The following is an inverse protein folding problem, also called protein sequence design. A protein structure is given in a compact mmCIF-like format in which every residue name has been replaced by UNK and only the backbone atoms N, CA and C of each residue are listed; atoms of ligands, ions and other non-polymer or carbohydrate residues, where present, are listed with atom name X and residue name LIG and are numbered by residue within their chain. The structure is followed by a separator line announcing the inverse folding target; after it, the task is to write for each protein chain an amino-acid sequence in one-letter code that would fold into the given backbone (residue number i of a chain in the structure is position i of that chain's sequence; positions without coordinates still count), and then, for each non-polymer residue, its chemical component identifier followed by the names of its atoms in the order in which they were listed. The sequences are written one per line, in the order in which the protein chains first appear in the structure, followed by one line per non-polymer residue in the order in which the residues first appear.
data_IF_164068934976
#
_entry.id   IF_164068934976
#
_cell.length_a   1.000
_cell.length_b   1.000
_cell.length_c   1.000
_cell.angle_alpha   90.00
_cell.angle_beta   90.00
_cell.angle_gamma   90.00
#
_symmetry.space_group_name_H-M   'P 1'
#
loop_
_entity.id
_entity.type
_entity.pdbx_description
1 polymer ?
#
# COMPACT_ATOMS: atom_id res chain seq x y z
N UNK A 1 -24.36 -13.15 42.79
CA UNK A 1 -24.15 -11.97 42.91
C UNK A 1 -25.38 -11.94 40.88
N UNK A 2 -26.20 -12.04 41.22
CA UNK A 2 -26.94 -11.93 39.79
C UNK A 2 -25.76 -12.56 39.14
N UNK A 3 -26.42 -13.72 38.15
CA UNK A 3 -26.44 -14.34 36.63
C UNK A 3 -27.35 -13.82 35.80
N UNK A 4 -27.36 -13.02 35.10
CA UNK A 4 -27.97 -11.89 33.91
C UNK A 4 -28.51 -12.98 33.14
N UNK A 5 -30.09 -13.34 33.57
CA UNK A 5 -30.32 -14.20 32.51
C UNK A 5 -29.80 -13.87 31.01
N UNK A 6 -29.04 -14.79 30.78
CA UNK A 6 -28.75 -14.76 28.77
C UNK A 6 -29.66 -14.68 28.31
N UNK A 7 -30.36 -13.88 27.54
CA UNK A 7 -31.77 -13.86 26.87
C UNK A 7 -31.60 -14.35 25.54
N UNK A 8 -31.67 -15.80 25.52
CA UNK A 8 -31.85 -16.68 24.74
C UNK A 8 -32.39 -16.52 23.78
N UNK A 9 -31.41 -15.94 22.48
CA UNK A 9 -31.83 -15.79 20.90
C UNK A 9 -31.95 -17.09 20.45
N UNK A 10 -32.67 -16.47 19.05
CA UNK A 10 -33.59 -17.78 18.40
C UNK A 10 -31.67 -18.65 18.03
N UNK A 11 -32.36 -20.12 18.33
CA UNK A 11 -30.74 -21.08 17.90
C UNK A 11 -30.63 -20.94 16.46
N UNK A 12 -31.75 -20.87 15.28
CA UNK A 12 -31.22 -20.31 13.95
C UNK A 12 -29.80 -19.07 13.52
N UNK A 13 -30.04 -18.53 14.97
CA UNK A 13 -28.68 -17.35 14.91
C UNK A 13 -27.53 -17.70 15.56
N UNK A 14 -27.83 -18.98 16.63
CA UNK A 14 -26.42 -19.41 17.40
C UNK A 14 -25.57 -19.48 16.59
N UNK A 15 -25.14 -20.03 15.62
CA UNK A 15 -24.11 -20.41 14.84
C UNK A 15 -23.44 -19.14 13.83
N UNK A 16 -24.28 -18.27 13.79
CA UNK A 16 -23.85 -17.14 13.35
C UNK A 16 -23.39 -16.08 13.79
N UNK A 17 -23.73 -15.85 14.99
CA UNK A 17 -23.49 -15.08 16.72
C UNK A 17 -21.55 -15.79 16.86
N UNK A 18 -21.98 -16.74 17.22
CA UNK A 18 -20.80 -17.56 17.67
C UNK A 18 -19.62 -17.43 16.70
N UNK A 19 -20.04 -17.93 15.18
CA UNK A 19 -18.57 -17.18 14.41
C UNK A 19 -18.14 -15.90 14.16
N UNK A 20 -19.30 -14.73 14.69
CA UNK A 20 -18.82 -13.80 14.51
C UNK A 20 -18.14 -13.34 15.93
N UNK A 21 -18.61 -13.54 17.12
CA UNK A 21 -17.40 -13.42 17.79
C UNK A 21 -15.97 -14.03 17.76
N UNK A 22 -16.06 -15.52 17.72
CA UNK A 22 -14.33 -15.96 17.34
C UNK A 22 -14.21 -14.73 16.29
N UNK A 23 -14.14 -14.22 15.10
CA UNK A 23 -14.23 -13.61 14.21
C UNK A 23 -13.30 -12.51 14.57
N UNK A 24 -14.12 -11.54 15.95
CA UNK A 24 -13.95 -10.47 16.62
C UNK A 24 -12.61 -10.66 17.57
N UNK A 25 -12.91 -11.74 18.03
CA UNK A 25 -11.71 -12.07 18.91
C UNK A 25 -10.44 -12.30 18.41
N UNK A 26 -10.27 -13.32 17.08
CA UNK A 26 -9.36 -12.93 16.18
C UNK A 26 -8.38 -11.77 16.25
N UNK A 27 -9.25 -10.68 15.41
CA UNK A 27 -8.86 -9.24 15.30
C UNK A 27 -8.76 -8.73 15.83
N UNK A 28 -9.00 -8.50 17.14
CA UNK A 28 -8.69 -7.77 18.62
C UNK A 28 -7.11 -8.66 19.15
N UNK A 29 -7.11 -9.93 18.94
CA UNK A 29 -5.63 -10.54 19.09
C UNK A 29 -4.95 -9.64 18.37
N UNK A 30 -5.03 -10.05 16.91
CA UNK A 30 -4.04 -9.43 15.66
C UNK A 30 -3.93 -7.74 16.08
N UNK A 31 -4.72 -6.86 16.22
CA UNK A 31 -4.42 -5.59 16.95
C UNK A 31 -3.85 -5.11 18.07
N UNK A 32 -4.09 -6.33 19.25
CA UNK A 32 -3.22 -5.90 20.56
C UNK A 32 -1.17 -6.24 20.09
N UNK A 33 -1.12 -7.32 19.18
CA UNK A 33 -0.02 -7.66 18.78
C UNK A 33 0.48 -6.64 17.67
N UNK A 34 -0.46 -5.89 17.14
CA UNK A 34 0.14 -4.65 16.11
C UNK A 34 0.40 -3.70 16.87
N UNK A 35 -0.42 -3.24 17.85
CA UNK A 35 -0.42 -2.10 18.97
C UNK A 35 0.86 -2.21 19.90
N UNK A 36 1.57 -3.20 19.77
CA UNK A 36 2.46 -3.46 21.00
C UNK A 36 3.81 -3.41 21.09
N UNK A 37 3.94 -3.07 19.87
CA UNK A 37 5.15 -2.47 18.25
C UNK A 37 5.06 -0.75 18.70
N UNK A 38 5.73 0.15 18.84
CA UNK A 38 6.07 1.49 18.94
C UNK A 38 5.73 1.36 17.28
N UNK A 39 4.84 2.72 16.86
CA UNK A 39 4.56 2.49 15.07
C UNK A 39 6.19 3.65 14.51
N UNK A 40 6.55 4.57 15.34
CA UNK A 40 7.80 5.01 15.80
C UNK A 40 9.02 4.68 15.37
N UNK A 41 9.44 3.30 16.08
CA UNK A 41 10.12 2.50 15.48
C UNK A 41 9.86 1.72 14.73
N UNK A 42 8.57 1.41 14.21
CA UNK A 42 8.39 0.45 13.20
C UNK A 42 8.70 1.18 12.09
N UNK A 43 8.18 2.70 11.59
CA UNK A 43 8.63 3.70 10.59
C UNK A 43 10.53 4.04 10.39
N UNK A 44 11.10 3.69 11.17
CA UNK A 44 12.55 3.31 11.36
C UNK A 44 13.09 2.36 10.53
N UNK A 45 11.83 1.20 10.48
CA UNK A 45 13.00 0.12 9.97
C UNK A 45 12.39 -0.38 8.42
N UNK A 46 11.35 0.27 8.67
CA UNK A 46 10.37 0.24 6.70
C UNK A 46 10.91 1.20 5.74
N UNK A 47 10.44 0.94 4.74
CA UNK A 47 11.00 1.85 3.88
C UNK A 47 9.56 2.48 3.05
N UNK A 48 9.23 3.80 2.50
CA UNK A 48 8.20 4.46 2.51
C UNK A 48 7.10 3.87 1.94
N UNK A 49 7.16 2.87 1.15
CA UNK A 49 6.44 2.01 0.13
C UNK A 49 5.45 1.13 1.53
N UNK A 50 6.53 0.68 2.09
CA UNK A 50 5.64 -0.35 3.11
C UNK A 50 5.16 0.24 4.26
N UNK A 51 5.74 1.48 4.29
CA UNK A 51 4.79 2.72 5.74
C UNK A 51 3.49 2.84 5.01
N UNK A 52 4.00 3.30 3.41
CA UNK A 52 2.43 3.70 2.47
C UNK A 52 1.29 2.47 3.06
N UNK A 53 1.45 1.00 2.49
CA UNK A 53 0.97 -0.07 2.67
C UNK A 53 0.48 -0.34 3.88
N UNK A 54 1.23 -0.27 5.07
CA UNK A 54 0.93 -0.28 6.60
C UNK A 54 -0.25 0.76 6.84
N UNK A 55 -0.08 2.17 6.52
CA UNK A 55 -0.52 3.08 6.83
C UNK A 55 -2.09 3.17 6.15
N UNK A 56 -2.15 2.35 4.79
CA UNK A 56 -3.29 2.70 3.93
C UNK A 56 -4.07 0.99 4.99
N UNK A 57 -3.36 0.30 5.03
CA UNK A 57 -4.09 -1.54 5.44
C UNK A 57 -4.39 -0.80 6.94
N UNK A 58 -4.09 -0.32 8.22
CA UNK A 58 -4.54 0.43 9.18
C UNK A 58 -5.91 1.17 8.61
N UNK A 59 -5.96 2.37 7.85
CA UNK A 59 -7.00 3.03 7.44
C UNK A 59 -8.59 2.18 7.60
N UNK A 60 -7.87 1.12 6.52
CA UNK A 60 -8.56 -0.14 5.67
C UNK A 60 -9.51 -0.22 6.88
N UNK A 61 -8.82 -1.25 7.80
CA UNK A 61 -9.26 -1.67 8.88
C UNK A 61 -9.76 -1.22 10.10
N UNK A 62 -10.05 0.01 10.37
CA UNK A 62 -10.26 1.21 11.06
C UNK A 62 -12.31 1.00 10.35
N UNK A 63 -11.76 1.62 9.24
CA UNK A 63 -13.06 1.65 8.32
C UNK A 63 -14.02 0.80 8.40
N UNK A 64 -13.47 -0.68 7.93
CA UNK A 64 -14.42 -2.04 8.07
C UNK A 64 -14.58 -2.23 9.54
N UNK A 65 -13.79 -2.15 10.74
CA UNK A 65 -14.74 -2.32 11.88
C UNK A 65 -15.94 -1.28 12.17
N UNK A 66 -15.70 -0.24 11.63
CA UNK A 66 -17.20 0.87 12.11
C UNK A 66 -17.86 0.62 10.78
N UNK A 67 -17.91 0.12 9.62
CA UNK A 67 -19.16 -0.88 8.74
C UNK A 67 -19.50 -1.58 9.45
N UNK A 68 -18.56 -2.69 10.16
CA UNK A 68 -19.23 -3.34 11.08
C UNK A 68 -20.06 -3.81 12.54
N UNK A 69 -19.70 -2.24 13.03
CA UNK A 69 -20.52 -1.49 13.86
C UNK A 69 -21.69 -0.97 13.87
N UNK A 70 -21.38 0.01 12.70
CA UNK A 70 -22.85 0.37 11.72
C UNK A 70 -23.71 -0.93 11.57
N UNK A 71 -23.54 -2.02 11.16
CA UNK A 71 -24.39 -3.14 11.11
C UNK A 71 -25.12 -3.23 12.31
N UNK A 72 -23.95 -3.41 13.05
CA UNK A 72 -24.51 -4.30 14.14
C UNK A 72 -25.74 -3.56 15.07
N UNK A 73 -25.97 -2.13 14.59
CA UNK A 73 -26.36 -1.47 15.35
C UNK A 73 -27.46 -1.08 14.41
N UNK A 74 -28.05 -1.92 13.63
CA UNK A 74 -29.30 -1.87 12.36
C UNK A 74 -28.79 -1.02 11.25
N UNK A 75 -28.00 -0.12 11.45
CA UNK A 75 -27.64 1.10 10.53
C UNK A 75 -27.06 0.14 9.22
N UNK A 76 -27.54 0.53 7.91
CA UNK A 76 -27.29 0.15 6.68
C UNK A 76 -25.76 1.17 6.23
N UNK A 77 -24.54 0.56 6.12
CA UNK A 77 -23.54 1.13 6.12
C UNK A 77 -23.70 2.05 4.50
N UNK A 78 -24.02 1.41 4.14
CA UNK A 78 -23.85 1.57 2.24
C UNK A 78 -24.56 3.13 2.31
N UNK A 79 -25.35 3.64 3.24
CA UNK A 79 -26.14 4.62 3.24
C UNK A 79 -25.14 6.09 4.15
N UNK A 80 -24.10 5.12 4.72
CA UNK A 80 -23.61 6.27 5.90
C UNK A 80 -21.85 6.67 4.52
N UNK A 81 -21.17 7.69 5.45
CA UNK A 81 -20.16 8.36 4.35
C UNK A 81 -18.93 7.33 4.55
N UNK A 82 -19.15 6.37 5.24
CA UNK A 82 -17.90 5.27 5.34
C UNK A 82 -17.83 4.39 4.27
N UNK A 83 -18.40 4.24 3.12
CA UNK A 83 -18.79 3.69 1.87
C UNK A 83 -17.71 4.66 0.97
N UNK A 84 -17.74 6.08 1.22
CA UNK A 84 -17.04 7.01 0.68
C UNK A 84 -15.61 6.91 1.66
N UNK A 85 -14.94 6.75 2.74
CA UNK A 85 -14.27 6.33 3.01
C UNK A 85 -13.27 5.65 2.67
N UNK A 86 -13.90 4.30 2.14
CA UNK A 86 -13.38 3.10 1.76
C UNK A 86 -12.86 3.11 0.32
N UNK A 87 -13.76 4.19 -0.27
CA UNK A 87 -13.69 4.19 -1.98
C UNK A 87 -12.55 4.70 -1.88
N UNK A 88 -12.24 5.32 -0.85
CA UNK A 88 -11.05 6.76 -0.90
C UNK A 88 -9.95 5.80 -1.08
N UNK A 89 -9.79 4.78 0.34
CA UNK A 89 -8.68 4.40 0.61
C UNK A 89 -8.77 3.21 -0.29
N UNK A 90 -9.52 2.22 -1.25
CA UNK A 90 -9.14 1.78 -2.35
C UNK A 90 -8.38 2.18 -3.26
N UNK A 91 -8.72 3.65 -3.99
CA UNK A 91 -8.23 4.37 -4.72
C UNK A 91 -6.64 4.60 -4.25
N UNK A 92 -6.09 4.69 -3.00
CA UNK A 92 -5.11 5.11 -2.71
C UNK A 92 -4.27 4.01 -2.90
N UNK A 93 -4.73 2.56 -2.73
CA UNK A 93 -4.72 1.17 -2.41
C UNK A 93 -4.18 1.13 -3.78
N UNK A 94 -5.13 1.03 -5.03
CA UNK A 94 -4.69 0.90 -6.70
C UNK A 94 -3.24 1.62 -6.51
N UNK A 95 -3.50 3.16 -6.23
CA UNK A 95 -2.19 3.92 -6.60
C UNK A 95 -0.61 3.52 -6.39
N UNK A 96 -0.41 2.77 -4.43
CA UNK A 96 0.64 2.60 -4.51
C UNK A 96 0.65 0.53 -4.79
N UNK A 97 -0.08 0.07 -5.80
CA UNK A 97 -0.19 -1.10 -6.46
C UNK A 97 0.50 -0.33 -7.91
N UNK A 98 0.13 0.56 -8.26
CA UNK A 98 0.30 0.71 -9.88
C UNK A 98 2.45 1.35 -9.33
N UNK A 99 2.39 2.05 -8.30
CA UNK A 99 3.95 2.70 -8.33
C UNK A 99 4.53 1.23 -7.66
N UNK A 100 4.34 0.57 -7.07
CA UNK A 100 4.81 -0.88 -7.49
C UNK A 100 5.13 -1.73 -8.03
N UNK A 101 4.31 -1.55 -9.08
CA UNK A 101 4.40 -2.35 -10.20
C UNK A 101 4.84 -1.87 -11.39
N UNK A 102 5.70 -0.60 -11.74
CA UNK A 102 6.22 0.16 -12.16
C UNK A 102 7.43 0.55 -11.82
N UNK A 103 8.00 -0.10 -10.60
CA UNK A 103 8.81 0.15 -9.92
C UNK A 103 9.88 -1.55 -10.54
N UNK A 104 8.75 -2.45 -10.70
CA UNK A 104 8.99 -3.68 -11.37
C UNK A 104 9.15 -3.99 -12.78
N UNK A 105 8.64 -3.37 -13.52
CA UNK A 105 8.26 -2.81 -14.95
C UNK A 105 9.54 -2.62 -15.92
N UNK A 106 10.13 -3.66 -16.72
CA UNK A 106 11.24 -3.38 -17.78
C UNK A 106 11.96 -2.00 -17.89
N UNK A 107 12.56 -1.63 -18.02
CA UNK A 107 13.26 -0.21 -18.27
C UNK A 107 13.79 -0.47 -19.68
N UNK A 108 13.87 0.58 -20.58
CA UNK A 108 14.48 1.26 -21.36
C UNK A 108 15.95 0.80 -21.18
N UNK A 109 17.07 0.59 -21.78
CA UNK A 109 18.60 1.04 -21.51
C UNK A 109 18.80 2.05 -23.02
N UNK A 110 19.08 3.53 -22.29
CA UNK A 110 18.79 4.63 -22.53
C UNK A 110 19.96 4.63 -23.19
N UNK A 111 21.12 3.94 -22.92
CA UNK A 111 22.59 4.15 -22.79
C UNK A 111 22.52 3.41 -24.35
N UNK A 112 22.03 1.93 -24.73
CA UNK A 112 21.41 1.04 -25.50
C UNK A 112 20.97 1.82 -26.82
N UNK A 113 20.08 2.38 -26.51
CA UNK A 113 19.37 3.56 -27.76
C UNK A 113 20.02 4.46 -27.88
N UNK A 114 20.86 5.02 -26.88
CA UNK A 114 21.65 6.09 -28.00
C UNK A 114 22.82 5.41 -28.72
N UNK A 115 23.37 3.98 -28.59
CA UNK A 115 24.25 3.78 -29.40
C UNK A 115 23.97 3.36 -30.66
N UNK A 116 22.41 2.65 -30.89
CA UNK A 116 21.70 2.43 -32.55
C UNK A 116 21.78 3.61 -32.57
N UNK A 117 21.20 4.54 -32.06
CA UNK A 117 20.75 5.88 -33.07
C UNK A 117 22.14 6.61 -33.24
N UNK A 118 23.35 6.75 -32.89
CA UNK A 118 24.35 6.91 -33.61
C UNK A 118 24.97 6.32 -34.56
N UNK A 119 24.57 5.23 -34.18
CA UNK A 119 25.36 4.02 -35.45
C UNK A 119 24.63 4.54 -36.34
N UNK A 120 22.90 4.25 -36.46
CA UNK A 120 22.81 4.47 -37.69
C UNK A 120 22.62 6.13 -38.51
N UNK A 121 22.82 7.16 -37.54
CA UNK A 121 23.22 8.24 -37.93
C UNK A 121 24.88 8.62 -38.65
N UNK A 122 25.55 7.42 -38.33
CA UNK A 122 26.71 7.62 -38.63
C UNK A 122 26.97 7.40 -40.07
N UNK A 123 27.37 8.42 -41.01
CA UNK A 123 27.43 8.23 -42.45
C UNK A 123 28.81 8.01 -42.13
N UNK A 124 28.93 6.77 -43.30
CA UNK A 124 30.39 5.52 -43.57
C UNK A 124 31.15 6.59 -44.27
N UNK A 125 30.90 7.64 -44.57
CA UNK A 125 31.89 8.58 -45.34
C UNK A 125 32.32 9.79 -44.60
N UNK A 126 32.52 10.08 -43.22
CA UNK A 126 32.32 10.70 -42.25
C UNK A 126 33.65 10.25 -41.59
N UNK A 127 33.94 9.08 -41.07
CA UNK A 127 35.07 8.28 -40.65
C UNK A 127 36.61 8.33 -41.05
N UNK A 128 37.06 9.34 -42.02
CA UNK A 128 38.52 9.20 -42.87
C UNK A 128 39.03 10.36 -42.36
N UNK A 129 38.10 11.18 -40.99
CA UNK A 129 39.14 12.50 -40.57
C UNK A 129 38.38 13.21 -39.25
N UNK A 130 38.86 12.30 -38.07
CA UNK A 130 39.28 13.69 -37.22
C UNK A 130 39.19 12.77 -35.81
N UNK A 131 40.61 13.77 -35.02
CA UNK A 131 40.99 12.92 -33.95
C UNK A 131 40.68 13.34 -32.91
N UNK A 132 40.68 12.26 -31.50
CA UNK A 132 40.16 11.85 -30.55
C UNK A 132 40.07 13.16 -29.83
N UNK A 133 38.80 13.95 -29.04
CA UNK A 133 38.87 14.63 -27.97
C UNK A 133 38.55 14.18 -26.70
N UNK A 134 39.89 14.77 -26.01
CA UNK A 134 39.92 14.40 -24.40
C UNK A 134 38.74 14.54 -23.37
N UNK A 135 38.67 14.01 -22.54
CA UNK A 135 37.63 14.25 -21.29
C UNK A 135 37.93 15.45 -20.60
N UNK A 136 37.10 15.94 -20.19
CA UNK A 136 36.93 17.69 -19.67
C UNK A 136 36.49 17.03 -18.40
N UNK A 137 37.30 16.66 -17.31
CA UNK A 137 36.83 16.46 -15.98
C UNK A 137 36.33 17.45 -15.33
N UNK A 138 34.86 17.98 -14.83
CA UNK A 138 34.68 19.05 -13.84
C UNK A 138 35.10 18.99 -13.27
N UNK A 139 35.76 19.73 -12.08
CA UNK A 139 35.69 19.24 -10.55
C UNK A 139 34.48 20.50 -10.28
N UNK A 140 33.46 19.98 -9.85
CA UNK A 140 32.37 21.12 -8.98
C UNK A 140 32.79 21.14 -6.96
N UNK A 141 33.22 22.09 -6.74
CA UNK A 141 33.87 22.63 -5.69
C UNK A 141 32.28 23.42 -4.64
N UNK A 142 32.60 22.77 -3.39
CA UNK A 142 31.85 22.66 -2.42
C UNK A 142 31.76 24.22 -2.24
N UNK A 143 30.73 24.55 -1.90
CA UNK A 143 30.48 25.78 -0.55
C UNK A 143 29.03 25.31 -0.03
#
# INVERSE_FOLDING_TARGET
MEDEAVEEYPTEIHEYLSAFEKSVDSVEEMLKKMMSVSRAELLQKIDPLEQAKLDLVSAYTLNSLFWVYLSSQGVNPKDHPVKEELERIRSYMNRVKEITDRKKAARLDKGAARRFIKHALSDPAADEGSPAKKDFKAKTKKI
#
